data_IF_606273328567
#
_entry.id   IF_606273328567
#
_cell.length_a   1.000
_cell.length_b   1.000
_cell.length_c   1.000
_cell.angle_alpha   90.00
_cell.angle_beta   90.00
_cell.angle_gamma   90.00
#
_symmetry.space_group_name_H-M   'P 1'
#
loop_
_entity.id
_entity.type
_entity.pdbx_description
1 polymer ?
#
# COMPACT_ATOMS: atom_id res chain seq x y z
N UNK A 1 -57.00 65.72 -18.49
CA UNK A 1 -56.90 64.26 -17.87
C UNK A 1 -55.33 63.50 -18.08
N UNK A 2 -54.46 63.92 -17.18
CA UNK A 2 -54.10 63.21 -15.89
C UNK A 2 -53.58 61.57 -15.85
N UNK A 3 -52.71 61.22 -14.67
CA UNK A 3 -52.22 60.35 -14.61
C UNK A 3 -51.37 59.61 -15.79
N UNK A 4 -50.12 59.43 -15.34
CA UNK A 4 -49.04 59.68 -14.17
C UNK A 4 -48.69 58.44 -13.13
N UNK A 5 -47.55 58.10 -13.47
CA UNK A 5 -46.78 56.72 -12.41
C UNK A 5 -46.47 57.27 -11.38
N UNK A 6 -46.74 55.75 -10.60
CA UNK A 6 -45.95 55.82 -8.86
C UNK A 6 -45.26 54.67 -8.92
N UNK A 7 -43.71 54.88 -8.73
CA UNK A 7 -42.86 53.49 -7.64
C UNK A 7 -43.68 53.35 -6.70
N UNK A 8 -43.40 52.02 -5.68
CA UNK A 8 -43.61 52.20 -4.51
C UNK A 8 -42.24 51.06 -4.17
N UNK A 9 -41.89 51.93 -3.03
CA UNK A 9 -40.31 51.27 -2.82
C UNK A 9 -40.64 49.66 -1.53
N UNK A 10 -39.45 49.56 -0.65
CA UNK A 10 -39.36 48.19 0.47
C UNK A 10 -39.36 48.95 1.41
N UNK A 11 -39.83 48.49 2.15
CA UNK A 11 -39.17 48.73 3.54
C UNK A 11 -38.37 47.08 4.14
N UNK A 12 -37.46 46.87 5.37
CA UNK A 12 -36.73 45.95 5.95
C UNK A 12 -37.97 46.10 7.27
N UNK A 13 -37.82 44.65 7.82
CA UNK A 13 -37.91 44.57 9.30
C UNK A 13 -37.06 43.65 10.07
N UNK A 14 -36.57 44.27 11.38
CA UNK A 14 -35.40 43.57 12.25
C UNK A 14 -36.15 42.77 12.82
N UNK A 15 -35.15 42.12 13.71
CA UNK A 15 -35.16 40.48 14.14
C UNK A 15 -35.05 40.96 15.89
N UNK A 16 -35.77 40.17 16.76
CA UNK A 16 -35.60 40.40 18.08
C UNK A 16 -34.85 39.38 18.13
N UNK A 17 -33.75 39.13 19.13
CA UNK A 17 -32.92 38.56 20.28
C UNK A 17 -33.41 37.85 21.21
N UNK A 18 -33.05 36.48 22.34
CA UNK A 18 -33.15 36.58 23.08
C UNK A 18 -34.53 35.59 23.75
N UNK A 19 -34.73 34.33 24.17
CA UNK A 19 -34.51 33.49 25.47
C UNK A 19 -33.91 32.49 25.31
N UNK A 20 -32.64 32.43 26.37
CA UNK A 20 -32.12 31.31 26.79
C UNK A 20 -33.17 29.99 27.36
N UNK A 21 -33.07 28.96 27.44
CA UNK A 21 -33.19 27.65 28.66
C UNK A 21 -32.14 26.82 28.20
N UNK A 22 -31.41 26.44 29.09
CA UNK A 22 -30.37 25.29 29.31
C UNK A 22 -30.78 23.89 29.76
N UNK A 23 -30.80 23.44 29.92
CA UNK A 23 -30.88 22.01 30.27
C UNK A 23 -29.81 20.50 29.52
N UNK A 24 -29.17 19.59 30.58
CA UNK A 24 -27.73 19.37 30.60
C UNK A 24 -28.04 17.77 30.00
N UNK A 25 -26.89 17.57 29.83
CA UNK A 25 -26.45 16.13 29.09
C UNK A 25 -26.87 14.77 30.00
N UNK A 26 -26.64 13.67 29.86
CA UNK A 26 -26.37 12.72 30.27
C UNK A 26 -24.62 12.06 29.58
N UNK A 27 -23.58 11.10 29.87
CA UNK A 27 -22.54 10.96 29.14
C UNK A 27 -22.27 9.55 28.66
N UNK A 28 -21.39 9.92 27.41
CA UNK A 28 -20.68 8.90 26.90
C UNK A 28 -20.99 7.71 26.92
N UNK A 29 -20.70 6.86 25.75
CA UNK A 29 -20.46 5.58 25.23
C UNK A 29 -20.07 5.21 24.19
N UNK A 30 -18.49 5.19 24.29
CA UNK A 30 -17.53 5.02 22.90
C UNK A 30 -17.82 4.25 22.02
N UNK A 31 -17.06 4.24 20.88
CA UNK A 31 -18.02 2.48 20.18
C UNK A 31 -16.73 1.18 20.66
N UNK A 32 -17.36 0.51 20.88
CA UNK A 32 -17.13 -0.83 21.57
C UNK A 32 -16.55 -1.99 20.29
N UNK A 33 -15.35 -2.00 20.12
CA UNK A 33 -14.69 -3.39 19.76
C UNK A 33 -15.54 -4.45 19.75
N UNK A 34 -15.65 -4.84 18.44
CA UNK A 34 -15.80 -6.66 18.80
C UNK A 34 -14.65 -7.33 18.85
N UNK A 35 -14.59 -8.04 19.47
CA UNK A 35 -13.49 -8.59 19.93
C UNK A 35 -14.20 -10.21 19.46
N UNK A 36 -13.49 -10.71 18.41
CA UNK A 36 -13.87 -11.75 18.22
C UNK A 36 -12.78 -12.94 18.71
N UNK A 37 -13.78 -14.39 18.99
CA UNK A 37 -13.34 -15.49 20.13
C UNK A 37 -11.51 -15.93 20.11
N UNK A 38 -11.07 -16.23 21.11
CA UNK A 38 -10.09 -16.97 20.79
C UNK A 38 -10.48 -18.15 21.19
N UNK A 39 -10.22 -19.46 20.64
CA UNK A 39 -10.48 -20.86 21.11
C UNK A 39 -9.12 -21.46 22.70
N UNK A 40 -9.54 -22.41 22.80
CA UNK A 40 -8.71 -22.71 24.61
C UNK A 40 -6.81 -23.74 23.46
N UNK A 41 -6.59 -23.22 24.57
CA UNK A 41 -5.09 -24.36 24.45
C UNK A 41 -5.65 -25.83 25.01
N UNK A 42 -5.29 -26.31 24.39
CA UNK A 42 -5.15 -28.32 25.00
C UNK A 42 -3.78 -29.06 25.06
N UNK A 43 -3.79 -28.74 26.58
CA UNK A 43 -2.42 -29.48 26.75
C UNK A 43 -2.73 -31.31 26.83
N UNK A 44 -1.77 -32.03 26.26
CA UNK A 44 -1.39 -33.54 26.63
C UNK A 44 -0.05 -33.07 25.59
N UNK A 45 0.42 -34.45 25.89
CA UNK A 45 0.89 -34.52 27.25
C UNK A 45 2.59 -35.28 27.04
N UNK A 46 3.10 -34.98 28.81
CA UNK A 46 4.48 -35.59 28.82
C UNK A 46 4.85 -37.43 28.43
N UNK A 47 5.70 -37.44 27.66
CA UNK A 47 6.57 -38.53 27.65
C UNK A 47 7.81 -38.44 27.35
N UNK A 48 8.53 -38.18 28.78
CA UNK A 48 9.89 -38.98 29.12
C UNK A 48 10.04 -40.30 28.70
N UNK A 49 11.50 -40.51 27.51
CA UNK A 49 12.04 -41.36 27.35
C UNK A 49 13.85 -41.15 27.09
N UNK A 50 14.31 -41.36 28.05
CA UNK A 50 15.76 -41.39 27.89
C UNK A 50 16.53 -42.26 26.70
N UNK A 51 18.00 -41.45 26.84
CA UNK A 51 18.76 -42.01 25.82
C UNK A 51 18.98 -43.39 25.53
N UNK A 52 19.68 -43.90 24.19
CA UNK A 52 21.37 -42.75 23.86
C UNK A 52 21.59 -43.13 22.36
N UNK A 53 22.11 -42.41 22.06
CA UNK A 53 23.28 -42.61 20.57
C UNK A 53 23.11 -43.23 19.14
N UNK A 54 22.86 -42.13 17.97
CA UNK A 54 23.97 -42.58 16.87
C UNK A 54 24.16 -41.06 16.16
N UNK A 55 25.19 -41.03 15.91
CA UNK A 55 25.80 -39.47 15.44
C UNK A 55 25.51 -39.30 13.81
N UNK A 56 25.30 -38.48 13.28
CA UNK A 56 25.27 -38.02 11.93
C UNK A 56 25.67 -36.30 12.12
N UNK A 57 26.70 -35.55 12.37
CA UNK A 57 27.52 -34.66 11.78
C UNK A 57 27.33 -33.43 11.94
N UNK A 58 26.94 -32.94 12.45
CA UNK A 58 27.17 -31.60 12.85
C UNK A 58 28.62 -31.06 13.60
N UNK A 59 29.03 -30.36 12.90
CA UNK A 59 30.70 -29.77 13.45
C UNK A 59 30.35 -28.79 14.64
N UNK A 60 29.74 -29.12 16.17
CA UNK A 60 29.53 -28.55 17.02
C UNK A 60 31.35 -28.18 17.56
N UNK A 61 31.85 -26.97 17.16
CA UNK A 61 32.76 -26.52 18.03
C UNK A 61 32.55 -26.01 19.62
N UNK A 62 32.50 -27.24 20.18
CA UNK A 62 32.23 -27.02 21.41
C UNK A 62 33.03 -25.89 22.51
N UNK A 63 32.63 -25.03 22.87
CA UNK A 63 33.27 -23.70 23.34
C UNK A 63 33.02 -22.33 22.53
N UNK A 64 31.60 -21.83 22.01
CA UNK A 64 31.84 -21.06 21.28
C UNK A 64 31.36 -19.87 22.25
N UNK A 65 33.17 -18.80 22.52
CA UNK A 65 32.67 -17.92 23.41
C UNK A 65 31.86 -16.89 22.21
N UNK A 66 30.91 -15.90 23.46
CA UNK A 66 30.21 -15.14 22.92
C UNK A 66 31.09 -14.39 21.78
N UNK A 67 30.85 -14.31 20.52
CA UNK A 67 31.80 -13.60 19.19
C UNK A 67 31.98 -11.71 20.00
N UNK A 68 30.89 -11.53 20.33
CA UNK A 68 30.95 -10.14 21.20
C UNK A 68 32.58 -10.09 22.09
N UNK A 69 32.61 -10.73 23.61
CA UNK A 69 33.25 -10.88 24.34
C UNK A 69 34.45 -11.09 23.87
N UNK A 70 34.77 -12.02 22.81
CA UNK A 70 35.91 -12.15 21.95
C UNK A 70 36.83 -10.97 21.41
N UNK A 71 35.92 -10.23 20.53
CA UNK A 71 35.77 -8.92 20.25
C UNK A 71 36.06 -7.88 21.41
N UNK A 72 35.93 -8.03 22.48
CA UNK A 72 35.84 -6.89 23.65
C UNK A 72 34.66 -5.87 23.77
N UNK A 73 33.58 -6.19 23.05
CA UNK A 73 32.86 -5.45 22.57
C UNK A 73 30.98 -5.46 23.03
N UNK A 74 30.24 -4.33 23.62
CA UNK A 74 29.34 -4.94 23.57
C UNK A 74 28.44 -4.62 22.58
N UNK A 75 27.18 -5.53 22.24
CA UNK A 75 26.31 -5.43 21.35
C UNK A 75 25.58 -4.57 21.38
N UNK A 76 25.43 -3.39 22.13
CA UNK A 76 25.06 -1.92 21.84
C UNK A 76 26.15 -1.06 20.74
N UNK A 77 27.28 -1.40 20.59
CA UNK A 77 28.59 -0.65 20.60
C UNK A 77 28.31 -0.35 19.20
N UNK A 78 28.98 1.32 18.88
CA UNK A 78 29.14 1.62 17.94
C UNK A 78 30.20 1.04 16.48
N UNK A 79 29.89 1.10 15.43
CA UNK A 79 30.50 0.00 14.30
C UNK A 79 31.77 0.38 14.15
N UNK A 80 32.30 2.05 14.88
CA UNK A 80 33.45 2.43 14.50
C UNK A 80 34.28 1.76 15.62
N UNK A 81 33.77 1.33 16.99
CA UNK A 81 34.32 1.26 18.14
C UNK A 81 34.38 0.22 17.69
N UNK A 82 33.97 -0.98 17.06
CA UNK A 82 34.02 -2.28 16.52
C UNK A 82 35.44 -2.57 15.93
N UNK A 83 35.70 -1.59 14.83
CA UNK A 83 36.95 -1.73 13.66
C UNK A 83 38.24 -1.32 15.00
N UNK A 84 37.79 -0.29 16.19
CA UNK A 84 39.09 0.14 16.20
C UNK A 84 39.43 -1.09 17.28
N UNK A 85 38.26 -1.63 18.46
CA UNK A 85 38.58 -2.90 19.08
C UNK A 85 39.65 -4.07 18.32
N UNK A 86 39.08 -4.48 17.47
CA UNK A 86 39.25 -5.29 15.95
C UNK A 86 40.81 -5.02 15.27
N UNK A 87 41.24 -4.34 15.19
CA UNK A 87 42.56 -3.41 14.82
C UNK A 87 43.40 -3.53 16.01
N UNK A 88 42.70 -3.69 17.42
CA UNK A 88 43.48 -3.15 18.43
C UNK A 88 44.11 -4.41 18.99
N UNK A 89 43.28 -5.30 18.54
CA UNK A 89 43.21 -7.12 19.18
C UNK A 89 44.37 -8.16 18.28
N UNK A 90 44.19 -7.48 17.07
CA UNK A 90 44.68 -8.01 16.33
C UNK A 90 46.56 -7.78 15.68
N UNK A 91 46.71 -6.33 15.86
CA UNK A 91 47.91 -6.25 16.11
C UNK A 91 48.90 -6.84 17.76
N UNK A 92 47.96 -6.68 18.53
CA UNK A 92 48.51 -7.34 20.32
C UNK A 92 48.49 -9.11 19.68
N UNK A 93 48.13 -9.53 19.15
CA UNK A 93 47.68 -11.30 18.60
C UNK A 93 49.24 -11.21 17.28
N UNK A 94 49.19 -10.81 16.81
CA UNK A 94 50.42 -10.57 15.43
C UNK A 94 51.55 -10.06 16.35
N UNK A 95 51.63 -9.62 17.69
CA UNK A 95 53.03 -8.79 18.63
C UNK A 95 53.17 -10.70 19.33
N UNK A 96 51.91 -11.03 20.16
CA UNK A 96 51.96 -11.96 20.34
C UNK A 96 52.61 -13.50 19.65
N UNK A 97 52.18 -13.65 18.17
CA UNK A 97 52.72 -14.81 17.24
C UNK A 97 51.45 -16.46 17.57
N UNK A 98 50.23 -15.93 18.51
CA UNK A 98 49.51 -16.62 18.51
C UNK A 98 48.25 -16.91 17.47
N UNK A 99 48.78 -18.14 16.20
CA UNK A 99 47.79 -17.88 15.21
C UNK A 99 46.37 -18.59 15.24
N UNK A 100 46.46 -19.73 16.68
CA UNK A 100 45.02 -19.90 16.87
C UNK A 100 44.02 -18.62 17.47
N UNK A 101 44.43 -17.97 18.00
CA UNK A 101 43.55 -16.62 18.66
C UNK A 101 43.36 -15.72 17.61
N UNK A 102 44.08 -15.38 16.43
CA UNK A 102 43.95 -14.86 15.10
C UNK A 102 42.45 -15.24 14.10
N UNK A 103 42.72 -16.30 14.41
CA UNK A 103 41.65 -16.90 13.32
C UNK A 103 40.33 -17.17 14.31
N UNK A 104 40.58 -17.02 15.51
CA UNK A 104 38.94 -16.77 16.37
C UNK A 104 38.79 -15.42 16.44
N UNK A 105 38.97 -14.66 16.21
CA UNK A 105 38.96 -12.94 15.86
C UNK A 105 38.36 -12.59 14.95
N UNK A 106 39.23 -12.95 13.90
CA UNK A 106 38.98 -13.02 12.22
C UNK A 106 37.54 -13.75 12.55
N UNK A 107 37.22 -15.10 12.94
CA UNK A 107 35.78 -15.53 12.24
C UNK A 107 34.90 -14.58 13.53
N UNK A 108 34.80 -14.45 14.80
CA UNK A 108 34.15 -13.47 15.83
C UNK A 108 34.11 -12.06 14.84
N UNK A 109 34.98 -11.51 14.30
CA UNK A 109 34.36 -10.29 13.03
C UNK A 109 33.64 -10.57 11.94
N UNK A 110 33.58 -11.85 11.46
CA UNK A 110 33.27 -11.90 10.04
C UNK A 110 31.79 -12.42 10.77
N UNK A 111 31.36 -13.35 11.68
CA UNK A 111 30.21 -13.77 12.61
C UNK A 111 29.29 -11.85 12.51
N UNK A 112 29.82 -11.26 14.01
CA UNK A 112 28.95 -10.00 13.74
C UNK A 112 29.13 -9.11 12.58
N UNK A 113 29.23 -8.96 11.66
CA UNK A 113 29.48 -8.56 10.43
C UNK A 113 28.37 -8.91 9.76
N UNK A 114 28.31 -10.51 9.42
CA UNK A 114 27.36 -10.95 9.22
C UNK A 114 25.73 -10.89 9.51
N UNK A 115 25.98 -10.98 10.97
CA UNK A 115 24.93 -10.74 11.80
C UNK A 115 24.00 -9.29 11.56
N UNK A 116 24.87 -8.14 11.36
CA UNK A 116 24.71 -7.06 10.97
C UNK A 116 23.78 -6.90 9.71
N UNK A 117 24.40 -7.54 8.47
CA UNK A 117 24.16 -7.46 6.88
C UNK A 117 22.86 -7.99 7.43
N UNK A 118 22.75 -9.12 7.79
CA UNK A 118 21.15 -10.13 8.40
C UNK A 118 20.26 -9.10 9.29
N UNK A 119 20.52 -8.50 10.53
CA UNK A 119 19.84 -7.24 10.91
C UNK A 119 19.33 -6.38 10.39
N UNK A 120 19.96 -5.43 9.06
CA UNK A 120 19.52 -4.64 8.51
C UNK A 120 18.92 -5.23 7.06
N UNK A 121 18.93 -6.72 6.47
CA UNK A 121 17.75 -7.15 5.72
C UNK A 121 16.82 -7.87 6.67
N UNK A 122 16.89 -7.66 7.92
CA UNK A 122 15.74 -8.43 8.47
C UNK A 122 15.06 -7.03 9.00
N UNK A 123 15.27 -5.34 8.46
CA UNK A 123 14.87 -4.37 9.55
C UNK A 123 14.83 -4.38 10.99
N UNK A 124 15.71 -5.41 11.34
CA UNK A 124 16.26 -4.83 13.30
C UNK A 124 17.00 -3.82 13.26
N UNK A 125 16.56 -2.61 14.31
CA UNK A 125 17.84 -1.66 14.69
C UNK A 125 18.70 -2.44 16.06
N UNK A 126 19.68 -1.70 15.97
CA UNK A 126 20.33 -1.46 17.33
C UNK A 126 19.58 -2.05 18.12
N UNK A 127 19.46 -2.92 19.50
CA UNK A 127 18.68 -3.22 20.72
C UNK A 127 17.25 -3.67 20.09
N UNK A 128 17.08 -4.36 19.25
CA UNK A 128 16.06 -5.40 19.61
C UNK A 128 14.94 -4.49 18.64
N UNK A 129 14.74 -2.78 18.06
CA UNK A 129 13.74 -2.55 17.95
C UNK A 129 13.10 -2.81 16.32
N UNK A 130 12.16 -3.20 16.15
CA UNK A 130 11.59 -4.06 14.82
C UNK A 130 11.34 -2.82 14.60
N UNK A 131 11.55 -2.70 13.06
CA UNK A 131 11.12 -1.76 12.54
C UNK A 131 9.41 -2.50 11.72
N UNK A 132 8.92 -1.35 12.23
CA UNK A 132 7.27 -1.67 11.49
C UNK A 132 7.24 -2.48 10.16
N UNK A 133 6.83 -3.83 10.14
CA UNK A 133 6.57 -4.67 8.83
C UNK A 133 6.07 -3.60 7.80
N UNK A 134 5.01 -2.90 7.57
CA UNK A 134 5.02 -1.83 6.79
C UNK A 134 5.89 -0.72 6.24
N UNK A 135 6.70 -0.38 7.19
CA UNK A 135 7.80 0.24 6.72
C UNK A 135 9.15 -0.63 6.12
N UNK A 136 9.10 -2.10 6.79
CA UNK A 136 10.51 -2.66 6.38
C UNK A 136 10.11 -3.50 4.92
N UNK A 137 8.68 -3.32 4.36
CA UNK A 137 8.33 -3.96 3.24
C UNK A 137 8.09 -3.25 2.21
N UNK A 138 7.67 -2.18 2.52
CA UNK A 138 7.11 -1.15 1.53
C UNK A 138 7.74 -0.73 0.27
N UNK A 139 8.86 -1.59 -0.15
CA UNK A 139 10.12 -1.51 -1.49
C UNK A 139 9.67 -3.12 -2.20
N UNK A 140 9.04 -4.39 -1.14
CA UNK A 140 8.86 -5.47 -1.84
C UNK A 140 7.73 -5.47 -2.43
N UNK A 141 7.41 -4.72 -2.79
CA UNK A 141 5.91 -4.63 -3.73
C UNK A 141 6.32 -4.34 -5.42
N UNK A 142 6.41 -4.84 -6.72
CA UNK A 142 5.56 -5.89 -6.53
C UNK A 142 5.78 -7.49 -6.60
N UNK A 143 4.92 -8.29 -6.81
CA UNK A 143 5.15 -9.91 -6.70
C UNK A 143 5.58 -10.30 -7.76
N UNK A 144 5.51 -9.40 -8.86
CA UNK A 144 5.90 -9.56 -10.16
C UNK A 144 5.90 -8.09 -10.72
N UNK A 145 7.46 -8.15 -11.46
CA UNK A 145 8.18 -6.91 -11.80
C UNK A 145 7.12 -6.33 -12.62
N UNK A 146 6.20 -6.85 -13.54
CA UNK A 146 5.13 -5.76 -14.38
C UNK A 146 3.84 -6.06 -13.75
N UNK A 147 3.59 -5.81 -12.29
CA UNK A 147 2.39 -6.38 -11.98
C UNK A 147 1.70 -4.79 -11.65
N UNK A 148 0.42 -4.22 -10.84
CA UNK A 148 0.21 -3.30 -10.64
C UNK A 148 0.63 -3.24 -9.15
N UNK A 149 1.26 -1.96 -9.10
CA UNK A 149 1.28 -1.62 -7.45
C UNK A 149 0.46 -1.11 -6.91
N UNK A 150 0.56 -1.23 -5.31
CA UNK A 150 -0.19 -1.01 -4.21
C UNK A 150 0.08 0.68 -3.72
N UNK A 151 -1.02 1.27 -4.10
CA UNK A 151 -0.91 3.19 -4.36
C UNK A 151 -2.43 3.62 -3.73
N UNK A 152 -2.37 3.34 -2.18
CA UNK A 152 -3.64 3.69 -1.58
C UNK A 152 -4.00 5.22 -1.52
N UNK A 153 -5.16 5.90 -2.37
CA UNK A 153 -5.24 7.18 -2.13
C UNK A 153 -6.10 7.42 -1.17
N UNK A 154 -5.50 8.61 -0.50
CA UNK A 154 -6.29 9.21 0.38
C UNK A 154 -7.91 9.30 0.69
N UNK A 155 -8.42 9.01 1.78
CA UNK A 155 -9.69 8.35 2.36
C UNK A 155 -10.99 9.38 1.46
N UNK A 156 -10.30 11.05 1.14
CA UNK A 156 -11.14 11.82 0.43
C UNK A 156 -11.08 11.38 -1.12
N UNK A 157 -9.71 11.12 -1.67
CA UNK A 157 -10.29 11.10 -3.36
C UNK A 157 -10.68 9.32 -3.40
N UNK A 158 -11.01 8.93 -2.27
CA UNK A 158 -11.29 7.13 -2.42
C UNK A 158 -12.69 7.52 -2.55
N UNK A 159 -13.22 8.46 -1.27
CA UNK A 159 -14.86 8.72 -1.86
C UNK A 159 -15.06 9.48 -2.92
N UNK A 160 -14.87 10.58 -3.63
CA UNK A 160 -14.90 11.17 -4.55
C UNK A 160 -14.90 10.02 -5.84
N UNK A 161 -14.11 8.86 -5.90
CA UNK A 161 -13.55 8.63 -7.12
C UNK A 161 -15.02 7.05 -6.42
N UNK A 162 -15.43 6.73 -5.17
CA UNK A 162 -16.63 6.41 -5.36
C UNK A 162 -17.99 6.76 -5.63
N UNK A 163 -18.39 8.22 -5.30
CA UNK A 163 -19.15 8.98 -5.63
C UNK A 163 -19.28 9.01 -7.22
N UNK A 164 -18.27 9.20 -8.30
CA UNK A 164 -18.56 8.76 -9.76
C UNK A 164 -18.87 7.78 -9.78
N UNK A 165 -18.64 6.71 -9.63
CA UNK A 165 -18.90 5.46 -9.62
C UNK A 165 -20.62 4.85 -9.57
N UNK A 166 -20.51 5.40 -8.93
CA UNK A 166 -22.14 5.08 -7.89
C UNK A 166 -23.06 6.51 -9.05
N UNK A 167 -22.74 7.28 -9.42
CA UNK A 167 -23.78 8.34 -10.37
C UNK A 167 -23.56 7.80 -11.06
N UNK A 168 -22.61 7.11 -11.94
CA UNK A 168 -22.39 6.79 -13.32
C UNK A 168 -23.50 5.15 -13.30
N UNK A 169 -23.42 4.55 -12.52
CA UNK A 169 -24.32 3.18 -12.03
C UNK A 169 -25.87 3.54 -11.87
N UNK A 170 -25.92 4.70 -11.03
CA UNK A 170 -27.00 4.99 -10.58
C UNK A 170 -27.77 5.57 -12.07
N UNK A 171 -27.30 6.54 -12.93
CA UNK A 171 -27.73 7.07 -14.46
C UNK A 171 -27.80 5.94 -15.23
N UNK A 172 -26.89 4.73 -15.36
CA UNK A 172 -27.57 3.29 -16.14
C UNK A 172 -28.75 2.44 -15.72
N UNK A 173 -28.80 2.40 -14.64
CA UNK A 173 -29.93 1.72 -13.84
C UNK A 173 -31.38 2.91 -14.30
N UNK A 174 -31.24 3.96 -14.23
CA UNK A 174 -32.41 5.28 -14.17
C UNK A 174 -32.65 5.41 -15.80
N UNK A 175 -31.96 5.23 -16.97
CA UNK A 175 -32.38 5.10 -18.40
C UNK A 175 -32.66 3.74 -18.96
N UNK A 176 -32.11 2.77 -18.19
CA UNK A 176 -32.60 1.53 -18.47
C UNK A 176 -32.04 0.85 -20.47
N UNK A 177 -31.34 2.24 -20.87
CA UNK A 177 -30.19 2.17 -21.88
C UNK A 177 -29.06 2.33 -21.42
N UNK A 178 -28.14 1.67 -22.24
CA UNK A 178 -26.38 1.90 -21.97
C UNK A 178 -26.21 2.28 -23.18
N UNK A 179 -26.58 4.11 -23.41
CA UNK A 179 -25.68 4.61 -24.61
C UNK A 179 -24.15 4.86 -24.35
N UNK A 180 -23.75 4.88 -25.15
CA UNK A 180 -22.02 4.69 -25.42
C UNK A 180 -21.49 5.83 -24.28
N UNK A 181 -22.60 7.04 -24.58
CA UNK A 181 -22.66 8.30 -23.60
C UNK A 181 -21.97 8.59 -22.24
N UNK A 182 -22.56 7.09 -21.17
CA UNK A 182 -22.29 7.57 -19.74
C UNK A 182 -21.14 6.36 -19.81
N UNK A 183 -20.59 5.42 -20.58
CA UNK A 183 -19.34 4.38 -20.42
C UNK A 183 -17.92 5.80 -20.77
N UNK A 184 -18.49 6.98 -21.88
CA UNK A 184 -17.51 8.10 -22.04
C UNK A 184 -17.15 8.93 -21.01
N UNK A 185 -18.34 9.11 -20.49
CA UNK A 185 -18.02 10.48 -18.82
C UNK A 185 -17.41 9.73 -17.94
N UNK A 186 -17.62 8.34 -17.92
CA UNK A 186 -16.68 7.25 -16.53
C UNK A 186 -15.26 7.27 -17.41
N UNK A 187 -15.36 7.13 -18.76
CA UNK A 187 -13.42 7.42 -19.22
C UNK A 187 -12.75 8.41 -18.64
N UNK A 188 -13.70 9.74 -19.00
CA UNK A 188 -12.88 11.11 -18.88
C UNK A 188 -12.71 11.09 -17.55
N UNK A 189 -14.04 11.01 -16.67
CA UNK A 189 -13.68 11.40 -15.18
C UNK A 189 -12.58 10.34 -14.40
N UNK A 190 -12.42 9.05 -14.61
CA UNK A 190 -10.72 8.51 -14.45
C UNK A 190 -10.11 8.85 -15.01
N UNK A 191 -10.03 9.47 -16.24
CA UNK A 191 -8.91 9.79 -16.59
C UNK A 191 -8.18 10.80 -15.87
N UNK A 192 -8.70 11.69 -15.85
CA UNK A 192 -8.38 12.92 -14.83
C UNK A 192 -8.12 12.45 -13.58
N UNK A 193 -8.57 11.71 -12.74
CA UNK A 193 -8.14 11.00 -11.33
C UNK A 193 -6.97 10.29 -11.43
N UNK A 194 -6.92 9.45 -12.66
CA UNK A 194 -5.09 8.66 -12.50
C UNK A 194 -4.33 9.62 -12.82
N UNK A 195 -4.89 10.70 -13.87
CA UNK A 195 -3.46 11.51 -13.74
C UNK A 195 -3.03 12.35 -12.91
N UNK A 196 -4.25 12.92 -12.62
CA UNK A 196 -4.15 13.25 -11.17
C UNK A 196 -3.03 12.47 -10.01
N UNK A 197 -3.19 11.24 -9.79
CA UNK A 197 -2.92 10.32 -9.07
C UNK A 197 -1.20 9.74 -9.34
N UNK A 198 -1.21 9.61 -11.11
CA UNK A 198 -0.20 9.64 -11.50
C UNK A 198 0.88 10.58 -11.17
N UNK A 199 0.49 11.86 -11.55
CA UNK A 199 1.38 13.23 -11.06
C UNK A 199 1.91 13.30 -9.65
N UNK A 200 1.24 12.71 -8.63
CA UNK A 200 1.45 13.05 -6.87
C UNK A 200 2.76 11.82 -6.56
N UNK A 201 2.46 10.78 -6.96
CA UNK A 201 3.58 9.74 -6.58
C UNK A 201 4.55 9.32 -7.54
N UNK A 202 4.73 10.47 -8.27
CA UNK A 202 6.38 10.60 -8.75
C UNK A 202 7.11 11.87 -7.96
N UNK A 203 8.47 11.20 -7.35
CA UNK A 203 9.02 11.87 -6.94
C UNK A 203 9.84 13.47 -6.83
N UNK A 204 9.72 14.32 -6.31
CA UNK A 204 10.48 15.51 -7.23
C UNK A 204 11.99 15.50 -7.62
N UNK A 205 12.16 15.26 -9.02
CA UNK A 205 13.32 15.25 -9.65
C UNK A 205 13.61 16.16 -10.08
N UNK A 206 15.03 16.90 -9.37
CA UNK A 206 15.43 18.34 -9.85
C UNK A 206 15.53 18.62 -10.55
N UNK A 207 14.64 19.52 -11.69
CA UNK A 207 14.91 19.57 -13.16
C UNK A 207 16.11 20.21 -13.84
N UNK A 208 16.16 19.32 -14.55
CA UNK A 208 17.73 19.44 -15.21
C UNK A 208 17.33 20.62 -16.18
N UNK A 209 17.94 21.39 -16.13
CA UNK A 209 17.74 23.14 -17.09
C UNK A 209 18.43 22.51 -18.25
N UNK A 210 18.23 22.36 -19.88
CA UNK A 210 19.19 22.32 -20.41
C UNK A 210 19.60 23.90 -20.81
N UNK A 211 20.78 24.09 -21.83
CA UNK A 211 21.05 25.60 -21.73
C UNK A 211 20.45 26.97 -21.68
N UNK A 212 19.24 26.06 -22.68
CA UNK A 212 18.41 27.30 -22.84
C UNK A 212 16.85 27.50 -21.35
N UNK A 213 17.27 27.07 -20.93
CA UNK A 213 16.14 27.19 -19.73
C UNK A 213 14.72 26.29 -19.82
N UNK A 214 14.94 25.44 -20.72
CA UNK A 214 13.69 24.39 -21.10
C UNK A 214 13.87 22.95 -19.56
N UNK A 215 13.10 22.64 -19.38
CA UNK A 215 13.60 21.45 -18.49
C UNK A 215 13.18 20.04 -19.32
N UNK A 216 14.33 19.61 -19.56
CA UNK A 216 14.42 18.63 -20.73
C UNK A 216 13.53 17.41 -20.30
N UNK A 217 12.64 16.63 -21.04
CA UNK A 217 11.78 15.60 -21.19
C UNK A 217 10.89 15.67 -20.35
N UNK A 218 10.46 16.69 -19.79
CA UNK A 218 8.74 17.48 -19.26
C UNK A 218 7.67 16.92 -20.45
N UNK A 219 7.77 17.05 -21.40
CA UNK A 219 6.65 16.54 -22.20
C UNK A 219 6.74 15.27 -22.24
N UNK A 220 7.45 14.45 -23.02
CA UNK A 220 7.93 12.83 -22.83
C UNK A 220 7.23 12.40 -21.44
N UNK A 221 7.97 12.60 -20.20
CA UNK A 221 7.34 12.40 -18.96
C UNK A 221 5.43 12.69 -19.03
N UNK A 222 5.13 13.27 -19.48
CA UNK A 222 3.53 13.93 -19.50
C UNK A 222 3.04 12.74 -20.54
N UNK A 223 3.42 12.74 -21.70
CA UNK A 223 2.71 12.01 -22.34
C UNK A 223 2.89 10.29 -21.99
N UNK A 224 4.03 9.55 -21.57
CA UNK A 224 4.65 8.58 -20.65
C UNK A 224 3.35 8.20 -19.85
N UNK A 225 2.88 9.61 -18.62
CA UNK A 225 1.26 8.90 -17.89
C UNK A 225 0.33 8.82 -18.71
N UNK A 226 -0.06 9.94 -19.69
CA UNK A 226 -1.26 9.67 -20.37
C UNK A 226 -1.54 8.16 -21.06
N UNK A 227 -0.13 8.10 -21.19
CA UNK A 227 -0.45 6.72 -22.15
C UNK A 227 -1.01 5.25 -21.16
N UNK A 228 -0.18 5.52 -19.89
CA UNK A 228 -0.34 5.12 -19.04
C UNK A 228 -1.60 5.30 -17.81
N UNK A 229 -1.93 5.99 -18.10
CA UNK A 229 -3.72 6.13 -17.57
C UNK A 229 -4.37 5.88 -18.45
N UNK A 230 -4.43 6.30 -19.97
CA UNK A 230 -5.26 5.82 -20.89
C UNK A 230 -5.40 4.18 -21.18
N UNK A 231 -3.74 3.30 -21.25
CA UNK A 231 -3.65 1.99 -20.95
C UNK A 231 -4.50 1.36 -20.05
N UNK A 232 -4.40 1.94 -18.12
CA UNK A 232 -5.21 1.39 -17.39
C UNK A 232 -6.51 1.29 -17.72
N UNK A 233 -6.74 2.14 -17.93
CA UNK A 233 -8.68 2.48 -18.55
C UNK A 233 -9.52 1.73 -19.63
N UNK A 234 -8.68 1.57 -20.98
CA UNK A 234 -8.94 0.78 -21.80
C UNK A 234 -8.78 -1.05 -21.43
N UNK A 235 -7.59 -1.06 -20.73
CA UNK A 235 -7.54 -2.07 -19.76
C UNK A 235 -8.42 -2.63 -19.36
N UNK A 236 -9.17 -2.15 -18.15
CA UNK A 236 -10.11 -1.93 -17.34
C UNK A 236 -11.62 -2.37 -17.97
N UNK A 237 -12.09 -1.43 -19.16
CA UNK A 237 -13.29 -1.84 -20.09
C UNK A 237 -12.71 -3.42 -20.70
N UNK A 238 -11.57 -3.29 -20.99
CA UNK A 238 -11.39 -4.47 -21.79
C UNK A 238 -11.28 -5.80 -21.05
N UNK A 239 -11.14 -5.44 -19.71
CA UNK A 239 -11.19 -6.66 -18.76
C UNK A 239 -12.73 -7.12 -18.18
N UNK A 240 -13.32 -5.77 -18.01
CA UNK A 240 -15.20 -5.82 -18.07
C UNK A 240 -15.93 -6.96 -18.93
N UNK A 241 -15.30 -6.70 -20.68
CA UNK A 241 -15.67 -6.89 -21.68
C UNK A 241 -15.70 -8.25 -21.40
N UNK A 242 -14.40 -8.65 -21.59
CA UNK A 242 -13.78 -10.49 -21.33
C UNK A 242 -14.51 -11.15 -20.18
N UNK A 243 -14.88 -10.02 -19.45
CA UNK A 243 -15.49 -11.20 -17.89
C UNK A 243 -16.74 -11.21 -17.91
N UNK A 244 -17.35 -10.72 -18.64
CA UNK A 244 -18.95 -10.65 -19.53
C UNK A 244 -19.03 -11.98 -20.37
N UNK A 245 -17.94 -11.79 -21.40
CA UNK A 245 -18.26 -12.87 -22.60
C UNK A 245 -17.68 -14.27 -22.03
N UNK A 246 -16.62 -14.31 -20.92
CA UNK A 246 -16.53 -15.90 -20.58
C UNK A 246 -17.29 -15.66 -19.45
N UNK A 247 -18.11 -14.98 -18.67
CA UNK A 247 -18.82 -15.38 -17.61
C UNK A 247 -20.25 -16.31 -18.44
N UNK A 248 -20.58 -15.64 -20.06
CA UNK A 248 -21.32 -16.15 -20.62
C UNK A 248 -20.97 -17.70 -21.15
N UNK A 249 -19.99 -17.67 -21.78
CA UNK A 249 -18.90 -19.15 -22.20
C UNK A 249 -18.86 -20.11 -20.97
N UNK A 250 -19.09 -19.86 -19.37
CA UNK A 250 -19.27 -20.91 -18.73
C UNK A 250 -20.71 -21.33 -18.16
N UNK A 251 -21.79 -19.71 -18.31
CA UNK A 251 -22.75 -20.29 -18.25
C UNK A 251 -23.41 -21.58 -19.58
N UNK A 252 -22.97 -21.50 -20.41
CA UNK A 252 -23.41 -22.26 -21.99
C UNK A 252 -22.53 -23.50 -21.55
N UNK A 253 -20.90 -23.53 -21.11
CA UNK A 253 -20.08 -24.67 -20.38
C UNK A 253 -21.14 -25.75 -19.31
N UNK A 254 -22.08 -24.44 -18.59
CA UNK A 254 -22.73 -25.15 -17.51
C UNK A 254 -24.14 -26.35 -17.72
N UNK A 255 -24.11 -26.24 -18.89
CA UNK A 255 -25.66 -26.62 -19.77
C UNK A 255 -27.10 -26.37 -19.52
N UNK A 256 -26.20 -24.58 -18.80
CA UNK A 256 -27.45 -24.35 -18.43
C UNK A 256 -28.06 -22.90 -19.78
N UNK A 257 -29.10 -23.31 -20.23
CA UNK A 257 -30.32 -22.14 -21.01
C UNK A 257 -29.59 -20.53 -20.38
N UNK A 258 -28.97 -20.21 -21.71
CA UNK A 258 -28.37 -18.50 -20.98
C UNK A 258 -29.80 -17.62 -21.00
N UNK A 259 -30.14 -16.77 -19.93
CA UNK A 259 -30.83 -15.89 -19.81
C UNK A 259 -31.31 -15.01 -20.81
N UNK A 260 -32.04 -14.55 -21.86
CA UNK A 260 -32.38 -13.35 -22.75
C UNK A 260 -31.91 -12.11 -21.93
N UNK A 261 -32.43 -11.98 -21.42
CA UNK A 261 -31.87 -11.08 -20.21
C UNK A 261 -30.35 -10.28 -20.41
N UNK A 262 -29.64 -11.26 -20.49
CA UNK A 262 -28.51 -11.03 -20.24
C UNK A 262 -27.92 -10.39 -20.88
N UNK A 263 -27.96 -10.33 -22.57
CA UNK A 263 -27.64 -10.24 -23.76
C UNK A 263 -28.31 -8.83 -23.83
N UNK A 264 -29.65 -8.48 -23.59
CA UNK A 264 -30.29 -7.42 -23.50
C UNK A 264 -29.96 -6.22 -22.69
N UNK A 265 -29.05 -6.53 -21.88
CA UNK A 265 -28.42 -5.83 -20.72
C UNK A 265 -26.71 -5.54 -20.74
N UNK A 266 -26.25 -6.28 -22.09
CA UNK A 266 -25.02 -6.59 -21.97
C UNK A 266 -23.92 -5.20 -21.83
N UNK A 267 -24.60 -4.01 -22.55
CA UNK A 267 -24.12 -2.61 -22.26
C UNK A 267 -23.62 -1.93 -20.82
N UNK A 268 -24.97 -1.93 -20.70
CA UNK A 268 -25.18 -1.95 -18.93
C UNK A 268 -24.52 -2.95 -18.06
N UNK A 269 -24.25 -4.05 -18.25
CA UNK A 269 -23.62 -4.74 -17.07
C UNK A 269 -22.10 -4.10 -17.21
N UNK A 270 -21.33 -4.52 -18.65
CA UNK A 270 -20.14 -4.08 -18.90
C UNK A 270 -19.81 -2.76 -18.69
N UNK A 271 -20.72 -1.50 -18.70
CA UNK A 271 -20.53 0.15 -17.88
C UNK A 271 -20.05 -0.19 -16.57
N UNK A 272 -21.12 -0.94 -15.85
CA UNK A 272 -21.31 -0.86 -14.33
C UNK A 272 -19.83 -1.94 -14.45
N UNK A 273 -19.71 -2.89 -14.56
CA UNK A 273 -18.18 -3.38 -14.01
C UNK A 273 -17.07 -2.56 -14.30
N UNK A 274 -17.11 -2.32 -15.53
CA UNK A 274 -15.85 -1.19 -15.87
C UNK A 274 -16.29 -0.10 -14.86
N UNK A 275 -16.81 0.07 -14.33
CA UNK A 275 -17.19 1.48 -13.33
C UNK A 275 -16.53 0.69 -11.76
N UNK A 276 -17.01 -0.31 -11.70
CA UNK A 276 -16.24 -0.67 -10.47
C UNK A 276 -14.92 -1.10 -10.41
N UNK A 277 -13.98 -1.51 -11.15
CA UNK A 277 -13.28 -1.73 -11.76
C UNK A 277 -12.26 -0.43 -11.71
N UNK A 278 -13.02 0.50 -12.23
CA UNK A 278 -11.99 1.57 -12.27
C UNK A 278 -11.84 2.51 -11.42
N UNK A 279 -12.97 2.08 -10.36
CA UNK A 279 -13.08 2.71 -8.81
C UNK A 279 -11.89 1.95 -8.22
N UNK A 280 -12.08 0.56 -7.95
CA UNK A 280 -10.90 -0.10 -7.30
C UNK A 280 -9.42 0.53 -7.89
N UNK A 281 -9.26 0.27 -9.01
CA UNK A 281 -7.88 0.85 -9.84
C UNK A 281 -7.16 2.01 -9.64
N UNK A 282 -8.16 3.28 -9.52
CA UNK A 282 -7.79 4.42 -9.43
C UNK A 282 -7.90 4.97 -7.88
N UNK A 283 -8.59 4.26 -6.71
CA UNK A 283 -8.34 3.95 -5.40
C UNK A 283 -7.40 3.29 -4.88
N UNK A 284 -7.09 2.09 -5.49
CA UNK A 284 -5.64 1.44 -4.23
C UNK A 284 -4.71 1.31 -5.52
N UNK A 285 -4.34 1.09 -6.51
CA UNK A 285 -3.32 0.52 -7.58
C UNK A 285 -3.22 2.11 -8.32
N UNK A 286 -1.36 1.73 -9.09
CA UNK A 286 -0.93 2.81 -9.94
C UNK A 286 0.12 1.90 -10.62
#
# INVERSE_FOLDING_TARGET
>A
MAAAAATVVVPALVSPLSRRAFFPLPPRAGPKSLRLFAPAARRRGLVVAAADAAAAGGAEFSDEENPYEILGITPLDSFDHMKLAYKRKHKEAEETGDDDYLAKLEKAYDTVMMQQLQYRKKGVTYGSVQVSKEIKYADNQPIVPWGPRSSGSTVKDIRINMGISTVIVVWIAIMGNADWKPLQFLCFAFFYRILQKLRATEPPITPIYNEYGEVEGRGIRMAKRVVRALGLIFGCVFAASLGYTTMINLIEFSWQYTPRIVYYYQELIVTAAASVLLYITASYYR
#
